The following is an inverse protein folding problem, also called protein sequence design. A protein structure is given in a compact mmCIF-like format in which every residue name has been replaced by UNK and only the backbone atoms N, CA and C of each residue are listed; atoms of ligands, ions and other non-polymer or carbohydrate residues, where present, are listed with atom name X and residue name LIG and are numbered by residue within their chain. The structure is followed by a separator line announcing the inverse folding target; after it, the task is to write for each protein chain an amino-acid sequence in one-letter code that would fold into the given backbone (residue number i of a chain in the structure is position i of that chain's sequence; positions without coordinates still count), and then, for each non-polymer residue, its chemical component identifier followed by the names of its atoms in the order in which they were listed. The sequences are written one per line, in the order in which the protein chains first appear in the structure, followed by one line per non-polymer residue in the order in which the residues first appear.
data_IF_637924474957
#
_entry.id   IF_637924474957
#
_cell.length_a   1.000
_cell.length_b   1.000
_cell.length_c   1.000
_cell.angle_alpha   90.00
_cell.angle_beta   90.00
_cell.angle_gamma   90.00
#
_symmetry.space_group_name_H-M   'P 1'
#
loop_
_entity.id
_entity.type
_entity.pdbx_description
1 polymer ?
#
# COMPACT_ATOMS: atom_id res chain seq x y z
N UNK A 1 20.12 12.09 -35.82
CA UNK A 1 19.67 10.66 -35.88
C UNK A 1 18.08 11.15 -35.48
N UNK A 2 17.09 10.42 -36.44
CA UNK A 2 16.05 10.82 -36.18
C UNK A 2 15.36 10.22 -34.94
N UNK A 3 14.35 11.20 -34.17
CA UNK A 3 14.43 10.36 -32.94
C UNK A 3 13.15 9.50 -33.02
N UNK A 4 13.50 8.56 -32.74
CA UNK A 4 12.22 6.94 -32.43
C UNK A 4 10.91 7.20 -31.98
N UNK A 5 9.87 7.47 -33.04
CA UNK A 5 8.51 8.10 -32.75
C UNK A 5 7.64 7.24 -31.87
N UNK A 6 7.92 6.02 -32.01
CA UNK A 6 7.75 5.11 -30.51
C UNK A 6 7.64 5.87 -28.52
N UNK A 7 8.24 6.21 -28.70
CA UNK A 7 8.80 6.87 -27.26
C UNK A 7 8.29 8.16 -27.07
N UNK A 8 7.65 9.11 -28.08
CA UNK A 8 7.01 9.83 -27.68
C UNK A 8 5.74 10.05 -27.68
N UNK A 9 4.99 9.01 -27.48
CA UNK A 9 3.65 8.68 -27.53
C UNK A 9 3.48 8.26 -26.00
N UNK A 10 4.24 7.83 -25.21
CA UNK A 10 3.99 6.89 -24.18
C UNK A 10 3.76 7.83 -22.73
N UNK A 11 2.60 9.21 -22.95
CA UNK A 11 2.14 9.46 -21.99
C UNK A 11 1.77 8.99 -20.91
N UNK A 12 2.36 9.07 -19.90
CA UNK A 12 2.19 7.94 -18.60
C UNK A 12 1.02 9.14 -18.17
N UNK A 13 -0.38 8.26 -17.86
CA UNK A 13 -1.31 9.51 -17.50
C UNK A 13 -1.87 9.11 -16.39
N UNK A 14 -2.92 9.19 -15.76
CA UNK A 14 -3.44 9.14 -14.12
C UNK A 14 -4.06 7.46 -14.57
N UNK A 15 -4.58 7.28 -15.61
CA UNK A 15 -5.14 5.65 -15.67
C UNK A 15 -4.06 4.65 -15.92
N UNK A 16 -2.75 4.86 -15.64
CA UNK A 16 -1.65 3.74 -15.93
C UNK A 16 -1.31 3.85 -14.07
N UNK A 17 -1.51 5.05 -13.42
CA UNK A 17 -0.75 4.55 -12.10
C UNK A 17 -2.36 4.20 -11.22
N UNK A 18 -3.22 4.57 -11.63
CA UNK A 18 -4.59 3.56 -11.00
C UNK A 18 -4.83 2.36 -11.48
N UNK A 19 -4.48 1.74 -13.00
CA UNK A 19 -4.12 0.44 -13.00
C UNK A 19 -3.38 -0.27 -12.11
N UNK A 20 -2.12 -0.04 -11.85
CA UNK A 20 -1.30 -0.37 -11.11
C UNK A 20 -1.38 -0.13 -9.82
N UNK A 21 -1.92 0.50 -9.19
CA UNK A 21 -2.55 0.99 -7.80
C UNK A 21 -3.53 -0.28 -7.75
N UNK A 22 -4.46 -0.69 -8.88
CA UNK A 22 -5.60 -1.51 -8.09
C UNK A 22 -5.14 -2.87 -8.54
N UNK A 23 -3.90 -2.91 -9.39
CA UNK A 23 -3.67 -4.43 -9.57
C UNK A 23 -2.56 -4.36 -8.00
N UNK A 24 -1.68 -3.57 -7.74
CA UNK A 24 -1.30 -4.00 -6.22
C UNK A 24 -2.05 -4.56 -4.99
N UNK A 25 -3.25 -3.15 -5.25
CA UNK A 25 -4.26 -3.96 -3.94
C UNK A 25 -5.14 -4.60 -3.92
N UNK A 26 -5.53 -5.67 -5.22
CA UNK A 26 -6.03 -7.08 -5.66
C UNK A 26 -5.23 -7.78 -5.38
N UNK A 27 -3.39 -7.72 -5.27
CA UNK A 27 -2.95 -8.75 -5.01
C UNK A 27 -2.55 -8.72 -3.20
N UNK A 28 -2.91 -7.82 -3.05
CA UNK A 28 -2.38 -7.70 -1.50
C UNK A 28 -3.71 -7.95 -0.61
N UNK A 29 -5.09 -8.21 -1.41
CA UNK A 29 -6.05 -8.39 -0.90
C UNK A 29 -6.34 -10.03 -0.93
N UNK A 30 -5.94 -10.84 -2.31
CA UNK A 30 -5.89 -12.10 -2.26
C UNK A 30 -4.37 -12.72 -1.31
N UNK A 31 -3.91 -12.31 -0.95
CA UNK A 31 -2.64 -12.52 -0.26
C UNK A 31 -2.93 -12.51 1.52
N UNK A 32 -4.03 -11.45 1.60
CA UNK A 32 -4.66 -11.07 3.18
C UNK A 32 -5.48 -12.08 2.98
N UNK A 33 -6.49 -12.35 2.41
CA UNK A 33 -7.48 -13.46 2.60
C UNK A 33 -7.04 -14.72 2.24
N UNK A 34 -5.89 -15.34 1.60
CA UNK A 34 -5.87 -16.75 1.37
C UNK A 34 -4.36 -16.90 2.07
N UNK A 35 -3.92 -16.41 2.77
CA UNK A 35 -2.96 -16.44 3.44
C UNK A 35 -3.48 -17.13 5.27
N UNK A 36 -3.06 -17.71 6.38
CA UNK A 36 -3.20 -18.08 7.33
C UNK A 36 -2.22 -17.41 8.13
N UNK A 37 -0.86 -17.37 7.82
CA UNK A 37 0.32 -17.26 8.54
C UNK A 37 0.04 -15.41 8.69
N UNK A 38 0.18 -15.05 10.12
CA UNK A 38 0.00 -13.71 10.23
C UNK A 38 0.82 -12.76 9.79
N UNK A 39 2.12 -12.68 9.88
CA UNK A 39 3.01 -12.37 9.21
C UNK A 39 2.84 -12.33 7.24
N UNK A 40 2.21 -12.90 6.77
CA UNK A 40 1.75 -13.26 5.62
C UNK A 40 0.61 -11.97 5.09
N UNK A 41 -0.73 -12.03 6.52
CA UNK A 41 -1.69 -10.76 6.50
C UNK A 41 -1.34 -9.52 6.57
N UNK A 42 -0.40 -10.08 7.59
CA UNK A 42 0.48 -8.00 7.11
C UNK A 42 1.05 -7.84 6.47
N UNK A 43 1.53 -8.65 5.67
CA UNK A 43 2.32 -8.14 4.44
C UNK A 43 0.98 -7.91 3.02
N UNK A 44 0.14 -8.60 3.00
CA UNK A 44 -0.61 -8.41 2.48
C UNK A 44 -1.66 -6.87 2.26
N UNK A 45 -1.89 -6.43 3.69
CA UNK A 45 -2.53 -5.16 4.25
C UNK A 45 -1.69 -4.08 4.08
N UNK A 46 0.00 -4.26 4.52
CA UNK A 46 1.28 -2.91 3.55
C UNK A 46 0.42 -3.08 2.45
N UNK A 47 0.73 -4.09 1.42
CA UNK A 47 0.58 -4.20 -0.17
C UNK A 47 -0.70 -2.98 -0.69
N UNK A 48 -1.71 -3.38 0.25
CA UNK A 48 -2.74 -2.62 0.28
C UNK A 48 -3.23 -0.91 0.67
N UNK A 49 -2.23 -0.70 1.89
CA UNK A 49 -2.06 0.30 1.97
C UNK A 49 -1.00 1.28 1.24
N UNK A 50 0.05 0.43 0.35
CA UNK A 50 0.87 1.26 -0.51
C UNK A 50 0.43 1.70 -1.94
N UNK A 51 -1.05 0.53 -1.93
CA UNK A 51 -1.34 0.74 -3.42
C UNK A 51 -2.16 2.27 -3.23
N UNK A 52 -3.13 2.53 -2.15
CA UNK A 52 -4.02 3.62 -1.41
C UNK A 52 -2.71 4.96 -1.78
N UNK A 53 -1.76 4.85 -1.11
CA UNK A 53 -0.37 5.91 -1.08
C UNK A 53 -0.43 6.54 -2.55
N UNK A 54 0.17 5.40 -3.78
CA UNK A 54 0.31 5.57 -5.11
C UNK A 54 -1.27 6.06 -5.82
N UNK A 55 -2.42 5.56 -5.46
CA UNK A 55 -3.64 6.49 -5.91
C UNK A 55 -3.50 7.83 -5.51
N UNK A 56 -3.36 8.39 -4.26
CA UNK A 56 -3.25 9.79 -3.24
C UNK A 56 -2.15 10.53 -3.82
N UNK A 57 -1.01 10.45 -4.41
CA UNK A 57 0.08 10.44 -5.27
C UNK A 57 -0.41 11.11 -6.76
N UNK A 58 -1.12 9.93 -7.02
CA UNK A 58 -1.44 9.97 -8.85
C UNK A 58 -2.22 11.04 -9.20
N UNK A 59 -3.43 11.39 -7.87
CA UNK A 59 -4.63 12.00 -7.84
C UNK A 59 -4.10 13.58 -7.50
N UNK A 60 -2.85 13.52 -6.43
CA UNK A 60 -2.02 14.97 -6.30
C UNK A 60 -1.66 15.46 -7.59
N UNK A 61 -1.02 14.62 -8.41
CA UNK A 61 -0.09 14.85 -9.74
C UNK A 61 -1.00 15.29 -11.01
N UNK A 62 -1.72 14.86 -11.21
CA UNK A 62 -3.26 14.66 -12.36
C UNK A 62 -3.70 15.17 -11.73
N UNK A 63 -4.96 15.74 -10.99
CA UNK A 63 -5.91 15.71 -10.19
C UNK A 63 -6.22 17.11 -10.93
N UNK A 64 -7.48 17.74 -11.74
CA UNK A 64 -8.07 18.75 -12.02
C UNK A 64 -8.54 19.77 -11.04
N UNK A 65 -8.89 18.98 -9.88
CA UNK A 65 -9.41 19.76 -8.84
C UNK A 65 -8.84 20.76 -7.65
N UNK A 66 -7.76 20.53 -7.66
CA UNK A 66 -6.45 21.39 -6.83
C UNK A 66 -6.86 22.77 -7.37
N UNK A 67 -7.09 23.42 -6.72
CA UNK A 67 -6.23 24.82 -7.50
C UNK A 67 -5.15 25.34 -7.76
N UNK A 68 -5.03 25.54 -8.98
CA UNK A 68 -3.50 25.80 -9.10
C UNK A 68 -3.13 26.93 -9.42
N UNK A 69 -3.14 27.81 -8.49
CA UNK A 69 -3.06 29.05 -7.81
C UNK A 69 -1.58 28.61 -6.93
N UNK A 70 -0.48 28.26 -7.99
CA UNK A 70 1.29 29.02 -7.62
C UNK A 70 1.86 28.00 -6.65
N UNK A 71 1.23 26.96 -6.04
CA UNK A 71 1.54 26.28 -4.85
C UNK A 71 1.93 25.05 -5.59
N UNK A 72 3.12 24.26 -5.81
CA UNK A 72 3.46 23.22 -6.07
C UNK A 72 2.85 22.45 -5.54
N UNK A 73 2.88 21.00 -5.80
CA UNK A 73 1.84 19.79 -5.21
C UNK A 73 2.05 18.85 -4.94
N UNK A 74 3.21 19.66 -3.20
CA UNK A 74 3.70 19.03 -2.72
C UNK A 74 2.78 18.22 -1.45
N UNK A 75 1.57 18.80 -1.45
CA UNK A 75 0.69 18.17 -0.66
C UNK A 75 0.74 17.10 -0.34
N UNK A 76 0.44 16.23 -1.09
CA UNK A 76 0.42 14.87 -1.63
C UNK A 76 1.21 13.98 -0.99
N UNK A 77 2.47 14.59 -1.47
CA UNK A 77 3.93 13.86 -0.93
C UNK A 77 4.20 14.38 0.54
N UNK A 78 3.69 15.24 0.90
CA UNK A 78 3.54 15.55 2.41
C UNK A 78 2.56 14.17 3.51
N UNK A 79 1.30 14.29 2.60
CA UNK A 79 0.26 13.32 3.08
C UNK A 79 0.81 11.44 2.64
N UNK A 80 1.86 11.09 1.71
CA UNK A 80 2.48 10.34 1.79
C UNK A 80 3.08 9.90 2.48
N UNK A 81 4.12 10.53 2.96
CA UNK A 81 5.70 10.89 3.89
C UNK A 81 5.04 10.55 5.27
N UNK A 82 3.83 11.37 5.66
CA UNK A 82 3.44 10.95 7.20
C UNK A 82 2.55 9.64 7.09
N UNK A 83 1.58 9.11 5.95
CA UNK A 83 0.96 7.66 6.24
C UNK A 83 2.06 6.54 6.11
N UNK A 84 3.27 6.85 5.47
CA UNK A 84 3.96 5.64 5.15
C UNK A 84 5.05 6.04 6.72
N UNK A 85 4.88 6.98 7.58
CA UNK A 85 5.42 7.20 9.01
C UNK A 85 4.75 5.93 10.00
N UNK A 86 3.70 6.44 9.90
CA UNK A 86 2.36 5.82 10.77
C UNK A 86 2.37 4.49 10.10
N UNK A 87 2.09 3.93 9.24
CA UNK A 87 2.41 2.57 8.78
C UNK A 87 3.64 1.93 9.12
N UNK A 88 4.56 3.02 8.91
CA UNK A 88 5.45 1.89 9.07
C UNK A 88 5.88 1.40 11.17
N UNK A 89 5.26 2.79 11.57
CA UNK A 89 5.08 2.70 13.36
C UNK A 89 3.80 0.99 13.55
N UNK A 90 2.74 1.48 12.53
CA UNK A 90 1.93 0.34 12.50
C UNK A 90 2.47 -1.27 12.64
N UNK A 91 2.91 -1.52 11.14
CA UNK A 91 3.66 -2.66 11.21
C UNK A 91 5.03 -2.80 12.26
N UNK A 92 5.55 -2.23 12.82
CA UNK A 92 6.44 -2.41 13.79
C UNK A 92 5.58 -2.90 14.80
N UNK A 93 4.53 -2.30 15.26
CA UNK A 93 3.52 -2.42 16.37
C UNK A 93 3.29 -4.66 16.18
N UNK A 94 2.46 -4.33 15.07
CA UNK A 94 1.84 -5.60 14.49
C UNK A 94 3.29 -6.79 14.73
N UNK A 95 4.28 -6.78 14.26
CA UNK A 95 4.91 -7.99 13.92
C UNK A 95 5.93 -7.94 15.51
N UNK A 96 5.74 -6.89 16.33
CA UNK A 96 6.03 -7.15 17.71
C UNK A 96 4.98 -8.01 18.91
N UNK A 97 4.00 -7.78 18.01
CA UNK A 97 2.74 -8.74 19.10
C UNK A 97 2.39 -9.86 18.01
N UNK A 98 2.88 -10.25 16.85
CA UNK A 98 3.29 -11.68 16.47
C UNK A 98 4.20 -12.29 16.97
N UNK A 99 5.18 -11.60 17.15
CA UNK A 99 6.42 -12.56 17.91
C UNK A 99 5.89 -12.94 19.23
N UNK A 100 4.84 -11.76 19.64
CA UNK A 100 4.48 -12.26 21.70
C UNK A 100 3.45 -13.22 21.10
N UNK A 101 2.60 -13.49 20.75
CA UNK A 101 1.77 -14.74 20.35
C UNK A 101 2.30 -15.78 19.99
N UNK A 102 3.45 -16.08 19.26
CA UNK A 102 4.24 -17.09 18.96
C UNK A 102 5.28 -17.58 20.09
N UNK A 103 5.53 -16.57 21.36
CA UNK A 103 6.16 -17.32 22.36
C UNK A 103 5.38 -17.57 22.85
N UNK A 104 4.27 -17.23 23.19
CA UNK A 104 3.21 -18.10 24.42
C UNK A 104 2.55 -18.98 23.45
N UNK A 105 2.42 -19.46 22.30
CA UNK A 105 1.18 -20.47 21.03
C UNK A 105 2.06 -21.19 20.68
N UNK A 106 3.69 -20.59 20.51
CA UNK A 106 4.31 -21.70 19.24
C UNK A 106 3.83 -21.81 18.13
N UNK A 107 3.00 -20.87 17.67
CA UNK A 107 2.62 -20.50 16.48
C UNK A 107 2.01 -19.62 15.85
N UNK A 108 2.08 -19.01 14.92
CA UNK A 108 1.82 -17.84 13.86
C UNK A 108 0.17 -18.30 12.68
N UNK A 109 0.02 -18.97 13.26
CA UNK A 109 -1.08 -19.65 12.16
C UNK A 109 -2.50 -19.31 12.74
N UNK A 110 -3.07 -17.88 12.27
CA UNK A 110 -4.35 -16.96 12.77
C UNK A 110 -5.40 -18.16 13.28
N UNK A 111 -5.21 -19.40 12.15
CA UNK A 111 -6.78 -20.29 12.48
C UNK A 111 -6.74 -21.17 14.12
N UNK A 112 -5.07 -21.03 14.75
CA UNK A 112 -4.71 -21.82 16.22
C UNK A 112 -4.88 -20.87 17.21
N UNK A 113 -4.77 -19.45 16.78
CA UNK A 113 -4.92 -18.25 17.66
C UNK A 113 -5.96 -18.01 17.94
N UNK A 114 -6.95 -19.04 18.41
CA UNK A 114 -8.99 -18.24 18.55
C UNK A 114 -8.62 -18.55 20.02
N UNK A 115 -8.19 -17.62 20.67
CA UNK A 115 -8.67 -17.31 22.02
C UNK A 115 -10.29 -17.30 22.33
N UNK A 116 -11.16 -17.25 21.32
CA UNK A 116 -12.55 -17.07 21.96
C UNK A 116 -13.45 -18.07 21.53
N UNK A 117 -12.83 -19.23 21.57
CA UNK A 117 -12.73 -20.55 21.48
C UNK A 117 -13.78 -21.52 22.84
N UNK A 118 -14.77 -21.41 23.22
CA UNK A 118 -14.67 -21.99 24.13
C UNK A 118 -15.25 -23.89 23.82
#
# INVERSE_FOLDING_TARGET
MPPIPAIQDLSITLAHYLGLAGTIFAIGTVIALSKRNAVAVLMGIELMLNAVNLTVLAFSRFGAGFDRTGSEPLDGHVFVVFVLTVAAAEAAVALAMAVLVYRRRETIDLDRVNLMRW
#
